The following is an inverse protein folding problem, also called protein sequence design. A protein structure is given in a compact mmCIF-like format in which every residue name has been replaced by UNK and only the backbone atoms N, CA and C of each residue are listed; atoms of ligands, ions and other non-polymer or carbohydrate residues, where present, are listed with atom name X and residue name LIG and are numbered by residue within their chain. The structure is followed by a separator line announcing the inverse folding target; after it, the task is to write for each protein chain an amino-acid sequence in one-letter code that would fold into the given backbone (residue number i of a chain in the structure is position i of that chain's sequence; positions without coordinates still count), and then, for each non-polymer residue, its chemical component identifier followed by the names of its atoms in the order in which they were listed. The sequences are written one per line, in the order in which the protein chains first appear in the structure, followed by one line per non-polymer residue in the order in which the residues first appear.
data_IF_574534918405
#
_entry.id   IF_574534918405
#
_cell.length_a   1.000
_cell.length_b   1.000
_cell.length_c   1.000
_cell.angle_alpha   90.00
_cell.angle_beta   90.00
_cell.angle_gamma   90.00
#
_symmetry.space_group_name_H-M   'P 1'
#
loop_
_entity.id
_entity.type
_entity.pdbx_description
1 polymer ?
#
# COMPACT_ATOMS: atom_id res chain seq x y z
N UNK A 1 14.13 -6.66 -20.49
CA UNK A 1 13.68 -5.76 -19.64
C UNK A 1 12.58 -5.18 -18.99
N UNK A 2 11.82 -6.28 -19.20
CA UNK A 2 10.54 -6.36 -17.89
C UNK A 2 10.77 -6.86 -16.68
N UNK A 3 11.86 -7.92 -16.84
CA UNK A 3 12.48 -8.05 -15.00
C UNK A 3 13.00 -7.43 -14.41
N UNK A 4 14.42 -6.57 -15.30
CA UNK A 4 15.16 -5.48 -14.58
C UNK A 4 13.78 -4.20 -14.49
N UNK A 5 12.65 -4.36 -14.61
CA UNK A 5 11.50 -3.20 -14.11
C UNK A 5 10.92 -3.90 -12.83
N UNK A 6 10.85 -5.30 -13.23
CA UNK A 6 10.18 -5.84 -12.04
C UNK A 6 10.94 -5.66 -10.65
N UNK A 7 11.89 -6.10 -10.63
CA UNK A 7 12.76 -5.96 -9.87
C UNK A 7 12.76 -4.89 -8.98
N UNK A 8 12.88 -3.35 -9.99
CA UNK A 8 13.04 -2.48 -9.00
C UNK A 8 11.96 -1.95 -8.38
N UNK A 9 10.56 -2.32 -9.14
CA UNK A 9 9.77 -1.98 -8.16
C UNK A 9 9.35 -2.93 -7.01
N UNK A 10 9.50 -4.16 -6.81
CA UNK A 10 9.85 -4.69 -5.68
C UNK A 10 10.67 -4.36 -4.19
N UNK A 11 12.04 -3.86 -4.90
CA UNK A 11 12.87 -3.50 -4.18
C UNK A 11 12.47 -1.94 -3.89
N UNK A 12 11.43 -0.81 -4.50
CA UNK A 12 11.39 0.27 -3.97
C UNK A 12 10.14 0.32 -3.00
N UNK A 13 9.58 -0.99 -3.09
CA UNK A 13 8.02 -1.06 -2.22
C UNK A 13 8.93 -1.67 -0.94
N UNK A 14 10.05 -2.28 -1.04
CA UNK A 14 10.10 -3.13 0.45
C UNK A 14 11.21 -1.77 1.24
N UNK A 15 11.47 -0.78 0.53
CA UNK A 15 12.35 0.15 1.00
C UNK A 15 11.98 0.55 2.59
N UNK A 16 10.60 0.89 2.71
CA UNK A 16 10.33 1.52 4.19
C UNK A 16 10.06 0.53 4.78
N UNK A 17 9.20 -0.19 4.97
CA UNK A 17 8.80 -1.75 5.39
C UNK A 17 10.47 -1.83 5.93
N UNK A 18 11.69 -2.28 5.02
CA UNK A 18 13.15 -2.77 5.75
C UNK A 18 13.31 -2.02 6.71
N UNK A 19 13.23 -0.42 6.50
CA UNK A 19 14.04 0.94 7.20
C UNK A 19 13.26 0.50 8.59
N UNK A 20 11.63 0.47 8.37
CA UNK A 20 10.99 0.31 9.94
C UNK A 20 11.58 -1.26 10.47
N UNK A 21 12.08 -2.25 9.95
CA UNK A 21 12.03 -3.15 10.93
C UNK A 21 13.72 -3.56 11.03
N UNK A 22 14.64 -2.72 10.48
CA UNK A 22 15.81 -2.21 10.99
C UNK A 22 15.88 -1.44 12.32
N UNK A 23 14.65 -0.44 11.98
CA UNK A 23 14.49 0.26 13.19
C UNK A 23 14.27 -0.57 14.41
N UNK A 24 13.57 -1.46 14.39
CA UNK A 24 12.89 -2.33 15.27
C UNK A 24 13.95 -3.15 15.82
N UNK A 25 14.95 -3.98 15.17
CA UNK A 25 15.83 -5.04 15.05
C UNK A 25 16.70 -4.01 16.20
N UNK A 26 17.45 -2.69 15.52
CA UNK A 26 18.51 -2.05 16.24
C UNK A 26 17.96 -1.65 17.86
N UNK A 27 16.51 -1.02 18.01
CA UNK A 27 15.83 -0.65 19.08
C UNK A 27 16.13 -2.04 20.11
N UNK A 28 15.61 -3.04 18.96
CA UNK A 28 15.40 -4.69 20.40
C UNK A 28 17.17 -4.91 20.56
N UNK A 29 17.66 -4.85 19.94
CA UNK A 29 19.58 -5.58 20.02
C UNK A 29 19.89 -4.29 21.29
N UNK A 30 19.51 -3.01 21.16
CA UNK A 30 20.07 -2.04 22.19
C UNK A 30 19.55 -2.11 23.31
N UNK A 31 18.17 -1.64 23.52
CA UNK A 31 17.80 -2.99 25.08
C UNK A 31 18.30 -3.88 25.53
N UNK A 32 18.34 -4.91 24.52
CA UNK A 32 18.53 -6.14 25.34
C UNK A 32 20.21 -6.33 25.68
N UNK A 33 21.27 -5.58 24.85
CA UNK A 33 22.05 -5.32 24.85
C UNK A 33 23.07 -4.66 25.99
N UNK A 34 22.11 -3.58 26.49
CA UNK A 34 22.56 -2.67 27.79
C UNK A 34 21.67 -2.65 28.80
N UNK A 35 20.62 -3.70 28.84
CA UNK A 35 19.26 -4.10 29.75
C UNK A 35 18.57 -2.69 30.43
N UNK A 36 18.12 -1.95 28.73
CA UNK A 36 17.54 -0.61 29.70
C UNK A 36 16.25 -0.80 29.67
N UNK A 37 15.30 -1.92 29.97
CA UNK A 37 13.91 -2.04 29.79
C UNK A 37 13.29 -1.29 29.25
N UNK A 38 13.47 -0.62 27.92
CA UNK A 38 13.03 -0.05 27.01
C UNK A 38 11.32 0.05 26.64
N UNK A 39 10.60 -1.50 26.90
CA UNK A 39 9.49 -1.71 27.10
C UNK A 39 8.82 -1.09 27.75
N UNK A 40 9.17 -0.49 29.32
CA UNK A 40 8.58 0.98 29.66
C UNK A 40 8.00 1.90 29.32
N UNK A 41 8.00 2.36 28.15
CA UNK A 41 7.82 3.29 27.38
C UNK A 41 6.54 2.63 26.30
N UNK A 42 6.30 1.67 26.45
CA UNK A 42 4.75 1.11 25.79
C UNK A 42 3.60 2.39 26.00
N UNK A 43 2.45 1.92 25.42
CA UNK A 43 1.67 2.43 25.38
C UNK A 43 0.96 1.78 26.44
N UNK A 44 0.47 2.88 27.94
CA UNK A 44 -0.19 2.42 28.74
C UNK A 44 -2.00 3.10 28.19
N UNK A 45 -2.77 2.37 28.42
CA UNK A 45 -4.48 3.07 28.20
C UNK A 45 -4.73 4.26 29.31
N UNK A 46 -5.39 5.30 28.91
CA UNK A 46 -6.12 6.35 29.75
C UNK A 46 -5.21 7.24 30.57
N UNK A 47 -3.73 6.85 30.50
CA UNK A 47 -2.64 7.76 31.54
C UNK A 47 -1.67 8.72 30.39
N UNK A 48 -1.79 10.01 30.96
CA UNK A 48 -1.03 10.84 30.03
C UNK A 48 0.42 9.90 29.73
N UNK A 49 0.87 9.90 31.00
CA UNK A 49 2.38 9.21 30.68
C UNK A 49 2.18 8.10 29.73
N UNK A 50 1.43 7.14 29.20
CA UNK A 50 1.21 6.24 28.42
C UNK A 50 1.02 6.80 26.66
N UNK A 51 0.74 8.23 26.40
CA UNK A 51 0.54 8.76 25.37
C UNK A 51 2.01 8.74 24.60
N UNK A 52 3.09 8.78 25.10
CA UNK A 52 4.53 8.46 23.99
C UNK A 52 4.49 7.03 23.68
N UNK A 53 3.76 5.80 24.17
CA UNK A 53 3.77 5.12 23.80
C UNK A 53 2.53 4.98 22.45
N UNK A 54 1.87 6.04 22.02
CA UNK A 54 1.69 6.11 20.70
C UNK A 54 2.55 5.82 19.46
N UNK A 55 3.68 6.83 19.55
CA UNK A 55 4.81 6.73 18.74
C UNK A 55 5.61 5.57 19.34
N UNK A 56 6.22 5.04 20.67
CA UNK A 56 7.34 4.06 20.49
C UNK A 56 6.72 2.52 20.75
N UNK A 57 5.63 2.51 21.24
CA UNK A 57 4.74 0.93 20.84
C UNK A 57 5.51 0.34 19.87
N UNK A 58 5.24 0.87 18.90
CA UNK A 58 5.24 -0.07 17.81
C UNK A 58 6.48 -0.74 17.49
N UNK A 59 7.73 0.16 18.07
CA UNK A 59 8.78 0.14 18.22
C UNK A 59 9.42 -0.81 19.11
N UNK A 60 8.96 -0.76 20.25
CA UNK A 60 9.62 -1.70 21.50
C UNK A 60 8.74 -3.74 21.53
N UNK A 61 9.59 -4.33 21.31
CA UNK A 61 9.07 -5.74 21.87
C UNK A 61 9.87 -6.38 22.52
N UNK A 62 8.83 -7.03 23.06
CA UNK A 62 9.11 -8.49 24.13
C UNK A 62 9.60 -9.35 24.51
N UNK A 63 10.28 -9.62 22.81
CA UNK A 63 11.00 -10.96 23.13
C UNK A 63 11.23 -11.09 21.31
N UNK A 64 12.10 -11.71 20.84
CA UNK A 64 12.80 -12.23 19.73
C UNK A 64 11.53 -13.04 18.43
N UNK A 65 10.68 -13.96 19.21
CA UNK A 65 9.63 -14.64 18.67
C UNK A 65 8.76 -13.45 18.49
N UNK A 66 8.28 -12.15 19.19
CA UNK A 66 7.44 -11.15 19.63
C UNK A 66 7.65 -10.29 18.20
N UNK A 67 9.14 -10.09 18.08
CA UNK A 67 9.57 -9.06 17.09
C UNK A 67 9.37 -9.89 15.82
N UNK A 68 10.08 -11.11 15.88
CA UNK A 68 9.85 -11.62 14.52
C UNK A 68 8.54 -11.97 14.12
N UNK A 69 7.32 -12.33 14.33
CA UNK A 69 5.97 -12.15 14.37
C UNK A 69 5.36 -11.04 13.55
N UNK A 70 6.18 -9.86 13.92
CA UNK A 70 5.24 -8.68 13.54
C UNK A 70 6.29 -8.16 12.42
N UNK A 71 7.59 -8.25 12.34
CA UNK A 71 8.56 -8.11 11.03
C UNK A 71 7.83 -8.61 9.95
N UNK A 72 8.04 -9.85 9.76
CA UNK A 72 7.71 -10.59 8.30
C UNK A 72 6.19 -10.32 8.07
N UNK A 73 4.98 -9.98 8.80
CA UNK A 73 3.55 -9.33 8.04
C UNK A 73 3.79 -8.00 7.80
N UNK A 74 4.41 -7.23 8.39
CA UNK A 74 4.75 -5.89 8.11
C UNK A 74 6.07 -5.71 7.04
N UNK A 75 7.07 -6.33 6.54
CA UNK A 75 7.25 -6.82 5.36
C UNK A 75 6.65 -6.97 4.31
N UNK A 76 5.64 -8.17 4.29
CA UNK A 76 4.40 -8.40 3.08
C UNK A 76 4.03 -7.31 2.78
N UNK A 77 2.89 -6.70 4.24
CA UNK A 77 1.65 -5.98 4.04
C UNK A 77 1.69 -4.70 3.67
N UNK A 78 3.40 -4.19 4.44
CA UNK A 78 3.71 -2.65 4.12
C UNK A 78 4.14 -2.62 2.91
N UNK A 79 5.24 -3.80 2.31
CA UNK A 79 5.69 -3.85 0.78
C UNK A 79 4.13 -3.79 -0.22
N UNK A 80 3.34 -4.65 0.00
CA UNK A 80 1.72 -4.39 -0.55
C UNK A 80 1.04 -3.27 -0.75
N UNK A 81 1.51 -2.24 0.47
CA UNK A 81 0.88 -1.15 0.45
C UNK A 81 1.55 -0.17 -0.50
N UNK A 82 2.87 -0.19 -0.15
CA UNK A 82 4.14 0.62 -1.34
C UNK A 82 3.56 0.18 -3.12
N UNK A 83 3.60 -0.91 -3.15
CA UNK A 83 3.46 -1.22 -4.42
C UNK A 83 2.23 -0.75 -5.01
N UNK A 84 1.21 -1.15 -4.38
CA UNK A 84 -0.26 -1.54 -4.72
C UNK A 84 -1.26 0.32 -4.44
N UNK A 85 -0.77 1.08 -3.57
CA UNK A 85 -1.10 2.52 -3.04
C UNK A 85 -0.22 3.66 -3.27
N UNK A 86 0.88 3.23 -4.15
CA UNK A 86 1.59 4.81 -4.15
C UNK A 86 1.39 5.98 -3.41
N UNK A 87 0.82 6.50 -4.26
CA UNK A 87 0.84 7.86 -4.28
C UNK A 87 0.09 8.29 -2.29
N UNK A 88 -0.23 6.96 -1.92
CA UNK A 88 -1.35 7.31 -0.36
C UNK A 88 -0.52 6.24 0.89
N UNK A 89 0.62 5.56 -0.34
CA UNK A 89 1.22 4.78 0.78
C UNK A 89 1.85 4.92 2.35
N UNK A 90 2.70 6.59 2.57
CA UNK A 90 3.21 6.84 3.63
C UNK A 90 1.97 7.41 4.40
N UNK A 91 1.33 7.81 3.94
CA UNK A 91 -0.28 8.78 4.68
C UNK A 91 -0.63 7.44 5.78
N UNK A 92 -1.53 6.36 4.20
CA UNK A 92 -1.75 5.28 5.05
C UNK A 92 -1.32 4.21 6.53
N UNK A 93 -0.03 4.28 6.23
CA UNK A 93 1.20 4.04 7.19
C UNK A 93 1.29 4.40 8.48
N UNK A 94 1.18 5.78 8.25
CA UNK A 94 1.41 6.95 9.66
C UNK A 94 0.19 6.82 9.77
N UNK A 95 -1.15 7.23 9.32
CA UNK A 95 -2.15 6.98 10.16
C UNK A 95 -2.50 5.90 10.59
N UNK A 96 -2.29 4.47 9.75
CA UNK A 96 -2.91 3.65 10.62
C UNK A 96 -1.57 2.96 11.85
N UNK A 97 -0.43 3.62 12.03
CA UNK A 97 0.37 3.83 13.34
C UNK A 97 -0.32 4.73 14.58
N UNK A 98 -0.59 5.67 13.87
CA UNK A 98 -1.30 7.00 14.69
C UNK A 98 -2.87 6.73 15.52
N UNK A 99 -3.24 6.47 14.25
CA UNK A 99 -4.74 6.13 14.58
C UNK A 99 -4.95 4.99 15.79
N UNK A 100 -4.39 4.00 15.20
CA UNK A 100 -4.30 2.37 15.96
C UNK A 100 -4.07 3.07 17.22
N UNK A 101 -2.48 3.43 17.75
CA UNK A 101 -2.13 4.08 19.15
C UNK A 101 -3.31 4.56 19.72
N UNK A 102 -3.46 5.95 19.10
CA UNK A 102 -4.77 6.45 19.82
C UNK A 102 -6.06 6.21 20.52
N UNK A 103 -7.17 5.37 19.12
CA UNK A 103 -8.21 4.56 19.93
C UNK A 103 -7.45 3.42 21.14
N UNK A 104 -6.34 2.82 21.01
CA UNK A 104 -5.81 1.70 21.65
C UNK A 104 -5.80 2.67 23.13
N UNK A 105 -5.16 3.89 22.93
CA UNK A 105 -5.14 4.17 24.25
C UNK A 105 -6.31 4.95 24.66
N UNK A 106 -7.51 5.10 23.80
CA UNK A 106 -8.84 5.53 24.34
C UNK A 106 -9.59 4.55 25.16
N UNK A 107 -9.87 3.40 24.23
CA UNK A 107 -10.48 2.64 24.03
C UNK A 107 -10.03 0.96 24.91
N UNK A 108 -8.56 0.77 25.04
CA UNK A 108 -8.22 -0.65 25.83
C UNK A 108 -8.16 -0.28 27.26
N UNK A 109 -8.66 -1.22 28.17
CA UNK A 109 -8.87 -1.42 29.62
C UNK A 109 -7.69 -2.03 30.50
N UNK A 110 -7.11 -1.82 32.00
CA UNK A 110 -6.55 -3.03 32.21
C UNK A 110 -5.49 -1.83 32.44
N UNK A 111 -4.77 -2.47 33.55
CA UNK A 111 -3.09 -2.13 33.32
C UNK A 111 -1.92 -2.35 32.65
N UNK A 112 -2.14 -3.21 31.35
CA UNK A 112 -0.94 -3.89 30.67
C UNK A 112 -0.26 -2.44 29.61
N UNK A 113 0.88 -2.70 29.70
CA UNK A 113 1.75 -1.87 28.96
C UNK A 113 1.37 -2.68 27.07
N UNK A 114 1.05 -1.91 26.38
CA UNK A 114 0.93 -2.68 24.88
C UNK A 114 2.62 -2.11 24.60
N UNK A 115 2.83 -2.74 23.86
CA UNK A 115 4.28 -2.96 23.02
C UNK A 115 4.17 -3.78 21.53
N UNK A 116 4.51 -3.58 20.34
CA UNK A 116 4.82 -4.11 19.48
C UNK A 116 4.09 -3.42 18.34
N UNK A 117 4.47 -3.47 16.86
CA UNK A 117 3.90 -3.04 16.51
C UNK A 117 2.70 -3.93 15.38
N UNK A 118 2.30 -4.90 15.84
CA UNK A 118 1.20 -5.57 15.36
C UNK A 118 -0.06 -4.64 15.19
N UNK A 119 -0.54 -3.74 15.95
CA UNK A 119 -2.03 -3.11 15.97
C UNK A 119 -1.48 -2.58 14.16
N UNK A 120 -0.13 -1.85 13.84
CA UNK A 120 -0.03 -1.61 12.66
C UNK A 120 -0.54 -2.79 11.88
N UNK A 121 0.10 -3.70 11.79
CA UNK A 121 -0.23 -5.11 11.05
C UNK A 121 -1.41 -4.96 10.83
N UNK A 122 -2.51 -5.03 11.45
CA UNK A 122 -4.01 -5.59 11.88
C UNK A 122 -4.24 -4.31 10.92
N UNK A 123 -3.76 -3.15 11.18
CA UNK A 123 -4.32 -2.23 10.42
C UNK A 123 -4.49 -2.04 9.21
N UNK A 124 -2.83 -2.12 8.90
CA UNK A 124 -2.46 -2.87 7.43
C UNK A 124 -3.53 -3.92 6.78
N UNK A 125 -3.43 -5.13 7.20
CA UNK A 125 -4.09 -6.03 6.90
C UNK A 125 -5.44 -6.02 6.69
N UNK A 126 -6.39 -5.68 7.42
CA UNK A 126 -7.20 -5.40 7.26
C UNK A 126 -7.94 -3.65 6.44
N UNK A 127 -7.03 -2.86 6.09
CA UNK A 127 -7.18 -1.84 5.10
C UNK A 127 -6.79 -2.88 3.56
N UNK A 128 -5.92 -3.75 3.27
CA UNK A 128 -5.78 -4.39 1.89
C UNK A 128 -7.43 -5.27 1.73
N UNK A 129 -7.81 -6.03 3.22
CA UNK A 129 -9.21 -6.92 2.49
C UNK A 129 -9.86 -6.03 2.35
N UNK A 130 -10.22 -5.38 3.20
CA UNK A 130 -10.90 -3.76 2.55
C UNK A 130 -11.09 -2.98 1.39
N UNK A 131 -10.23 -2.90 0.89
CA UNK A 131 -9.47 -2.33 0.05
C UNK A 131 -9.68 -2.79 -1.44
N UNK A 132 -9.61 -4.41 -1.14
CA UNK A 132 -9.72 -5.04 -2.03
C UNK A 132 -11.39 -5.52 -2.52
N UNK A 133 -12.28 -5.46 -1.34
CA UNK A 133 -13.68 -5.35 -1.62
C UNK A 133 -14.07 -4.64 -2.36
N UNK A 134 -13.63 -2.87 -1.81
CA UNK A 134 -14.09 -1.75 -1.97
C UNK A 134 -13.84 -0.84 -3.64
N UNK A 135 -12.39 -1.52 -3.89
CA UNK A 135 -11.84 -0.77 -4.84
C UNK A 135 -12.27 -1.81 -5.96
N UNK A 136 -12.81 -3.04 -6.07
CA UNK A 136 -12.98 -4.06 -7.21
C UNK A 136 -11.90 -3.95 -8.61
N UNK A 137 -10.86 -4.45 -7.87
CA UNK A 137 -9.92 -4.11 -8.73
C UNK A 137 -8.56 -5.98 -8.81
N UNK A 138 -8.54 -6.36 -9.76
CA UNK A 138 -7.90 -7.62 -9.47
C UNK A 138 -6.74 -7.57 -8.65
N UNK A 139 -5.70 -6.80 -9.12
CA UNK A 139 -4.56 -6.93 -8.42
C UNK A 139 -4.72 -6.50 -6.89
N UNK A 140 -5.54 -5.76 -6.82
CA UNK A 140 -6.25 -5.82 -5.15
C UNK A 140 -6.60 -7.13 -4.19
N UNK A 141 -7.55 -8.16 -5.33
CA UNK A 141 -8.08 -9.14 -4.91
C UNK A 141 -6.82 -10.09 -5.03
N UNK A 142 -6.38 -10.34 -5.82
CA UNK A 142 -5.22 -11.32 -5.37
C UNK A 142 -4.20 -11.25 -4.24
N UNK A 143 -3.59 -9.87 -3.83
CA UNK A 143 -3.16 -9.47 -3.12
C UNK A 143 -3.54 -9.74 -1.76
N UNK A 144 -4.96 -9.33 -1.60
CA UNK A 144 -6.37 -10.40 -0.41
C UNK A 144 -6.24 -11.63 -0.43
N UNK A 145 -6.24 -12.27 -1.30
CA UNK A 145 -6.18 -13.68 -1.35
C UNK A 145 -4.83 -13.88 -0.52
N UNK A 146 -3.46 -13.46 -0.92
CA UNK A 146 -2.33 -13.89 -0.36
C UNK A 146 -2.49 -13.79 1.13
N UNK A 147 -2.78 -12.66 1.50
CA UNK A 147 -2.63 -11.88 3.06
C UNK A 147 -3.99 -12.88 3.28
N UNK A 148 -4.76 -13.34 3.33
CA UNK A 148 -5.81 -14.22 3.83
C UNK A 148 -5.27 -15.68 3.78
N UNK A 149 -4.39 -16.33 2.94
CA UNK A 149 -3.96 -17.58 3.16
C UNK A 149 -2.31 -17.36 3.77
N UNK A 150 -1.80 -16.72 4.01
CA UNK A 150 -0.71 -16.34 4.95
C UNK A 150 -0.79 -15.92 6.09
N UNK A 151 -1.80 -15.20 6.35
CA UNK A 151 -2.34 -14.46 7.80
C UNK A 151 -3.43 -14.63 8.06
N UNK A 152 -4.22 -15.44 7.76
CA UNK A 152 -5.74 -15.79 7.90
C UNK A 152 -5.79 -15.99 9.58
N UNK A 153 -4.31 -17.11 10.25
CA UNK A 153 -4.24 -17.15 11.49
C UNK A 153 -4.44 -15.89 12.48
N UNK A 154 -4.39 -14.54 11.77
CA UNK A 154 -4.51 -13.80 12.79
C UNK A 154 -5.28 -13.55 13.21
N UNK A 155 -7.10 -14.04 12.77
CA UNK A 155 -8.13 -13.60 13.39
C UNK A 155 -8.23 -14.23 14.92
N UNK A 156 -7.40 -14.89 15.04
CA UNK A 156 -7.35 -16.23 16.51
C UNK A 156 -6.75 -14.60 17.48
N UNK A 157 -5.76 -13.86 16.84
CA UNK A 157 -5.44 -12.65 17.73
C UNK A 157 -5.81 -11.36 18.53
N UNK A 158 -7.41 -11.74 18.03
CA UNK A 158 -8.15 -10.68 18.82
C UNK A 158 -9.41 -11.63 20.14
N UNK A 159 -8.36 -12.64 20.37
CA UNK A 159 -9.48 -13.49 21.87
C UNK A 159 -8.25 -14.34 22.39
N UNK A 160 -7.73 -13.28 23.11
CA UNK A 160 -6.75 -13.60 24.19
C UNK A 160 -7.24 -14.73 25.15
N UNK A 161 -7.89 -15.40 25.73
CA UNK A 161 -8.23 -16.39 26.17
C UNK A 161 -7.75 -17.68 25.28
N UNK A 162 -7.50 -18.09 24.35
CA UNK A 162 -6.80 -19.06 23.44
C UNK A 162 -5.34 -19.16 23.64
N UNK A 163 -4.66 -18.15 23.97
CA UNK A 163 -3.09 -18.00 24.22
C UNK A 163 -3.07 -17.27 25.73
N UNK A 164 -3.38 -17.94 26.81
CA UNK A 164 -3.27 -17.26 28.65
C UNK A 164 -1.60 -17.04 29.10
N UNK A 165 -1.51 -18.01 28.25
CA UNK A 165 0.44 -17.41 28.92
C UNK A 165 1.06 -16.39 28.38
N UNK A 166 0.09 -16.03 27.13
CA UNK A 166 0.98 -14.75 25.75
C UNK A 166 0.50 -13.83 27.05
N UNK A 167 0.63 -12.64 26.43
CA UNK A 167 0.36 -11.16 27.27
C UNK A 167 0.32 -10.65 25.32
N UNK A 168 -0.94 -10.82 25.25
CA UNK A 168 -1.19 -10.60 23.47
C UNK A 168 -2.18 -9.37 23.67
N UNK A 169 -1.69 -7.97 22.82
CA UNK A 169 -2.26 -6.65 23.26
C UNK A 169 -3.13 -6.98 22.05
N UNK A 170 -4.46 -7.40 22.61
CA UNK A 170 -5.71 -8.09 21.51
C UNK A 170 -6.10 -6.46 21.04
N UNK A 171 -6.45 -5.47 22.19
CA UNK A 171 -7.34 -4.81 21.65
C UNK A 171 -6.44 -3.42 20.79
N UNK A 172 -5.23 -3.48 20.61
CA UNK A 172 -4.48 -3.18 19.94
C UNK A 172 -4.47 -3.88 18.32
N UNK A 173 -5.02 -4.79 18.62
CA UNK A 173 -4.90 -5.81 17.03
C UNK A 173 -6.59 -5.39 16.81
N UNK A 174 -7.59 -5.66 17.42
CA UNK A 174 -8.65 -4.61 17.25
C UNK A 174 -8.96 -3.06 16.77
N UNK A 175 -8.20 -2.27 17.52
CA UNK A 175 -8.32 -1.13 16.78
C UNK A 175 -7.42 -0.62 15.87
N UNK A 176 -6.46 -2.17 15.66
CA UNK A 176 -5.94 -1.54 14.08
C UNK A 176 -6.84 -2.42 12.98
N UNK A 177 -7.53 -3.32 12.99
CA UNK A 177 -7.84 -3.88 12.13
C UNK A 177 -9.49 -2.78 11.95
N UNK A 178 -9.94 -2.02 12.75
CA UNK A 178 -10.95 -0.83 12.72
C UNK A 178 -10.42 0.22 12.45
N UNK A 179 -9.28 0.67 12.68
CA UNK A 179 -8.49 1.47 11.42
C UNK A 179 -8.05 1.23 9.85
N UNK A 180 -7.58 0.10 9.86
CA UNK A 180 -7.47 0.11 8.58
C UNK A 180 -8.62 0.01 7.52
N UNK A 181 -9.92 -0.79 8.59
CA UNK A 181 -10.96 -0.64 7.87
C UNK A 181 -11.83 1.08 7.74
N UNK A 182 -11.77 1.74 8.22
CA UNK A 182 -12.08 3.35 8.26
C UNK A 182 -11.27 3.90 7.17
N UNK A 183 -9.66 3.70 7.18
CA UNK A 183 -8.59 3.91 6.34
C UNK A 183 -9.04 3.92 4.47
N UNK A 184 -9.71 2.70 4.53
CA UNK A 184 -9.60 1.86 3.71
C UNK A 184 -10.98 2.28 3.04
N UNK A 185 -12.17 3.02 3.63
CA UNK A 185 -12.89 3.49 3.21
C UNK A 185 -12.93 4.50 3.03
N UNK A 186 -12.65 5.40 3.66
CA UNK A 186 -11.61 6.98 3.25
C UNK A 186 -11.21 7.37 2.36
N UNK A 187 -9.97 6.52 1.80
CA UNK A 187 -9.10 6.60 0.65
C UNK A 187 -9.64 6.07 -0.24
N UNK A 188 -11.24 5.21 -0.61
CA UNK A 188 -11.50 3.91 -1.55
C UNK A 188 -11.22 5.02 -3.06
N UNK A 189 -11.35 6.19 -2.97
CA UNK A 189 -11.61 7.27 -4.75
C UNK A 189 -9.90 7.76 -4.60
N UNK A 190 -8.81 7.45 -3.66
CA UNK A 190 -7.53 7.31 -3.69
C UNK A 190 -6.57 6.67 -4.01
N UNK A 191 -5.71 6.34 -5.09
CA UNK A 191 -5.36 5.11 -5.78
C UNK A 191 -4.94 5.24 -7.57
N UNK A 192 -4.07 4.79 -7.77
CA UNK A 192 -3.85 4.55 -9.08
C UNK A 192 -5.55 4.13 -9.93
N UNK A 193 -5.73 5.21 -10.08
CA UNK A 193 -6.98 5.77 -11.53
C UNK A 193 -6.80 4.49 -12.70
N UNK A 194 -8.66 3.88 -12.34
CA UNK A 194 -8.53 2.30 -13.14
C UNK A 194 -8.41 2.71 -14.36
N UNK A 195 -7.37 2.85 -15.00
CA UNK A 195 -6.79 3.04 -16.67
C UNK A 195 -7.34 2.04 -17.80
N UNK A 196 -7.89 1.04 -16.65
CA UNK A 196 -8.20 -0.13 -17.88
C UNK A 196 -10.15 0.04 -18.40
N UNK A 197 -10.32 0.11 -17.41
CA UNK A 197 -11.69 0.25 -17.14
C UNK A 197 -12.12 1.56 -18.35
N UNK A 198 -11.19 2.66 -17.95
CA UNK A 198 -11.33 4.12 -18.79
C UNK A 198 -11.10 3.65 -20.35
N UNK A 199 -9.83 2.92 -20.55
CA UNK A 199 -9.55 2.80 -22.08
C UNK A 199 -10.62 1.58 -22.35
N UNK A 200 -11.66 0.59 -21.79
CA UNK A 200 -12.76 0.14 -22.38
C UNK A 200 -13.69 0.65 -22.87
N UNK A 201 -14.20 1.94 -21.86
CA UNK A 201 -15.52 2.36 -22.47
C UNK A 201 -15.23 3.03 -23.17
N UNK A 202 -13.45 4.13 -23.37
CA UNK A 202 -13.18 4.76 -24.57
C UNK A 202 -13.16 4.21 -25.87
N UNK A 203 -12.83 2.62 -25.91
CA UNK A 203 -12.76 1.93 -26.66
C UNK A 203 -14.36 1.16 -27.50
N UNK A 204 -14.78 0.77 -26.21
CA UNK A 204 -16.42 0.98 -26.09
C UNK A 204 -17.38 2.04 -26.85
N UNK A 205 -17.34 3.14 -26.66
CA UNK A 205 -17.43 4.54 -27.17
C UNK A 205 -17.13 4.93 -28.40
N UNK A 206 -15.75 4.56 -29.09
CA UNK A 206 -15.42 4.64 -30.23
C UNK A 206 -15.67 3.51 -31.55
N UNK A 207 -16.10 2.77 -30.56
CA UNK A 207 -16.62 1.25 -31.64
C UNK A 207 -18.16 1.34 -32.06
N UNK A 208 -18.66 2.45 -31.92
CA UNK A 208 -20.25 3.09 -33.09
C UNK A 208 -20.00 3.89 -33.73
N UNK A 209 -18.39 3.94 -34.58
CA UNK A 209 -18.43 4.35 -35.68
C UNK A 209 -18.70 3.63 -36.42
N UNK A 210 -19.57 3.91 -38.03
CA UNK A 210 -19.81 2.80 -39.13
C UNK A 210 -18.38 2.34 -39.76
N UNK A 211 -18.42 0.60 -39.89
CA UNK A 211 -17.48 0.25 -40.22
C UNK A 211 -17.29 0.27 -41.75
N UNK A 212 -17.34 1.53 -42.54
CA UNK A 212 -16.93 1.86 -43.80
C UNK A 212 -15.44 1.81 -43.78
N UNK A 213 -15.76 0.27 -44.19
CA UNK A 213 -14.35 0.12 -45.43
C UNK A 213 -13.06 1.23 -45.44
N UNK A 214 -11.87 0.87 -45.15
CA UNK A 214 -10.70 1.44 -45.71
C UNK A 214 -10.22 0.32 -46.13
N UNK A 215 -9.89 0.09 -47.40
CA UNK A 215 -9.04 -0.55 -48.16
C UNK A 215 -7.80 -0.11 -48.03
N UNK A 216 -6.62 -0.70 -47.55
CA UNK A 216 -5.45 -1.03 -47.05
C UNK A 216 -4.51 -0.70 -48.24
N UNK A 217 -4.23 0.61 -48.98
CA UNK A 217 -3.03 0.37 -49.67
C UNK A 217 -1.52 0.38 -48.78
N UNK A 218 -0.90 -0.32 -48.89
CA UNK A 218 0.00 -1.06 -48.60
C UNK A 218 1.13 0.12 -48.26
N UNK A 219 1.87 0.85 -47.06
CA UNK A 219 2.67 1.48 -46.68
C UNK A 219 3.13 0.75 -44.97
N UNK A 220 4.07 0.68 -44.56
CA UNK A 220 4.33 -0.02 -43.70
C UNK A 220 4.67 1.37 -42.51
N UNK A 221 3.78 1.30 -41.72
CA UNK A 221 3.65 1.84 -40.05
C UNK A 221 5.52 2.03 -39.46
N UNK A 222 6.00 2.61 -39.27
CA UNK A 222 7.17 3.25 -38.48
C UNK A 222 6.56 3.67 -36.98
N UNK A 223 6.92 3.28 -35.89
CA UNK A 223 6.18 3.65 -34.69
C UNK A 223 6.78 5.20 -34.59
N UNK A 224 5.63 5.74 -34.08
CA UNK A 224 6.44 7.13 -33.48
C UNK A 224 6.32 6.87 -31.70
N UNK A 225 7.66 7.30 -31.62
CA UNK A 225 7.32 7.15 -29.90
C UNK A 225 6.80 8.92 -29.23
N UNK A 226 5.83 8.37 -28.61
CA UNK A 226 5.51 9.49 -27.98
C UNK A 226 6.40 10.96 -27.39
N UNK A 227 6.27 12.18 -27.43
CA UNK A 227 7.05 13.39 -26.82
C UNK A 227 6.50 13.65 -25.79
N UNK A 228 6.64 13.52 -24.80
CA UNK A 228 6.38 13.56 -23.33
C UNK A 228 6.36 15.17 -22.96
N UNK A 229 4.89 16.03 -23.12
CA UNK A 229 4.87 16.95 -22.48
C UNK A 229 4.04 17.23 -21.83
N UNK A 230 4.45 18.10 -20.42
CA UNK A 230 3.37 18.09 -19.45
C UNK A 230 3.28 19.57 -19.14
N UNK A 231 1.72 19.48 -19.88
CA UNK A 231 1.03 20.86 -18.53
C UNK A 231 -0.34 20.36 -18.22
N UNK A 232 -0.95 20.77 -17.27
CA UNK A 232 -2.50 20.55 -16.97
C UNK A 232 -3.41 22.10 -17.77
N UNK A 233 -4.43 21.14 -18.33
CA UNK A 233 -5.55 22.43 -19.29
C UNK A 233 -5.86 21.09 -20.17
N UNK A 234 -7.24 20.53 -20.49
CA UNK A 234 -7.55 20.11 -21.39
C UNK A 234 -7.06 20.65 -23.03
N UNK A 235 -6.78 19.30 -23.59
CA UNK A 235 -5.93 19.50 -25.10
C UNK A 235 -6.51 19.09 -26.53
N UNK A 236 -7.16 20.39 -26.84
CA UNK A 236 -7.90 19.52 -28.18
C UNK A 236 -6.66 19.09 -29.45
N UNK A 237 -6.86 17.86 -29.88
CA UNK A 237 -5.72 17.12 -30.82
C UNK A 237 -6.41 18.02 -32.42
N UNK A 238 -5.10 19.24 -32.98
CA UNK A 238 -5.67 19.10 -34.02
C UNK A 238 -4.51 18.51 -34.62
N UNK A 239 -4.71 17.64 -36.12
CA UNK A 239 -3.96 16.84 -36.68
C UNK A 239 -3.69 18.06 -37.90
N UNK A 240 -2.78 18.19 -38.03
CA UNK A 240 -1.97 18.76 -39.32
C UNK A 240 -1.34 17.82 -40.43
N UNK A 241 -2.20 17.47 -41.34
CA UNK A 241 -1.38 16.41 -42.15
C UNK A 241 -0.14 17.12 -43.28
N UNK A 242 0.78 16.64 -42.88
CA UNK A 242 1.69 16.83 -43.97
C UNK A 242 1.80 16.69 -45.15
N UNK A 243 1.21 17.02 -46.03
CA UNK A 243 1.27 16.52 -47.63
C UNK A 243 2.69 16.75 -47.97
N UNK A 244 3.48 15.60 -48.33
CA UNK A 244 4.76 15.06 -48.92
C UNK A 244 4.89 15.86 -50.17
N UNK A 245 4.12 16.52 -50.85
CA UNK A 245 4.10 16.85 -52.22
C UNK A 245 5.48 17.85 -52.52
N UNK A 246 6.38 17.63 -52.49
CA UNK A 246 7.57 18.70 -53.63
C UNK A 246 9.21 17.38 -53.60
N UNK A 247 8.27 16.75 -55.10
CA UNK A 247 9.91 16.02 -55.49
C UNK A 247 9.22 15.31 -56.41
N UNK A 248 9.34 16.12 -57.63
CA UNK A 248 9.35 16.28 -59.10
C UNK A 248 8.29 17.11 -60.13
N UNK A 249 8.72 17.96 -60.62
CA UNK A 249 8.50 18.32 -62.39
C UNK A 249 9.35 19.35 -63.06
N UNK A 250 10.44 19.66 -63.28
CA UNK A 250 11.11 20.79 -64.54
C UNK A 250 12.39 19.42 -64.61
N UNK A 251 11.57 19.21 -65.86
CA UNK A 251 12.11 18.75 -67.33
C UNK A 251 11.10 19.23 -68.65
N UNK A 252 11.47 19.58 -69.78
CA UNK A 252 10.97 20.31 -71.11
C UNK A 252 10.48 21.66 -71.00
N UNK A 253 11.49 22.11 -71.28
CA UNK A 253 11.46 23.19 -72.53
C UNK A 253 12.54 23.22 -73.02
#
# INVERSE_FOLDING_TARGET
MAQKQSGRVLWKGMQIPLLLIILMLAIFITDRSLGLSLNRFGLIPLEPIGLLGIITAPLLHGDFNHLWSNAVPLLVLGTGLFILYRPIALKVLILSWLITGLWTWFFARGEAVHIGSSGVVYALAAYHLTGALVRRRYDLAAFALIVVFFYGSMIWGFFPDFFPERNISWESHLMGAVTGIILALLFRHEGPEDNIIRTKELSDEDSNLPWDEYELEGKKKRAVNPVNTTHKGAVTYTYTLKNNDSENSQEEN
#
